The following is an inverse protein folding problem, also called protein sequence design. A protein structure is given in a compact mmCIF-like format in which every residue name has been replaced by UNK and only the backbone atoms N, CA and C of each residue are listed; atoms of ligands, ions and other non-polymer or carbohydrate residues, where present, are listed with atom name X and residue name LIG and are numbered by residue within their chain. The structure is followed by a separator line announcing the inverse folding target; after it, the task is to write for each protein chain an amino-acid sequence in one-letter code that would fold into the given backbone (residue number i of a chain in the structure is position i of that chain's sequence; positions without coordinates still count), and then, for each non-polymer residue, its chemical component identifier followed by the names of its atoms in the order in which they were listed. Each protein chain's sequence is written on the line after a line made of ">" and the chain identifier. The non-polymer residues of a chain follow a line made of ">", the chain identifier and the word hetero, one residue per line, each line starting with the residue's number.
data_IF_337305994396
#
_entry.id   IF_337305994396
#
_cell.length_a   1.000
_cell.length_b   1.000
_cell.length_c   1.000
_cell.angle_alpha   90.00
_cell.angle_beta   90.00
_cell.angle_gamma   90.00
#
_symmetry.space_group_name_H-M   'P 1'
#
loop_
_entity.id
_entity.type
_entity.pdbx_description
1 polymer ?
#
# COMPACT_ATOMS: atom_id res chain seq x y z
N UNK A 1 -31.90 -33.11 45.93
CA UNK A 1 -30.93 -31.67 44.90
C UNK A 1 -29.76 -32.99 44.34
N UNK A 2 -30.54 -32.44 42.62
CA UNK A 2 -30.12 -32.92 41.38
C UNK A 2 -28.96 -32.12 41.14
N UNK A 3 -28.26 -32.58 40.87
CA UNK A 3 -27.33 -31.94 40.01
C UNK A 3 -27.63 -31.85 38.45
N UNK A 4 -27.68 -30.71 37.88
CA UNK A 4 -27.95 -30.58 36.32
C UNK A 4 -26.35 -31.46 36.20
N UNK A 5 -25.62 -32.15 35.27
CA UNK A 5 -25.11 -32.68 33.97
C UNK A 5 -25.45 -31.18 33.05
N UNK A 6 -24.21 -30.55 33.03
CA UNK A 6 -23.89 -29.49 32.00
C UNK A 6 -23.36 -30.80 30.74
N UNK A 7 -24.16 -30.87 29.88
CA UNK A 7 -23.66 -31.51 28.53
C UNK A 7 -22.64 -30.61 28.08
N UNK A 8 -21.80 -31.35 27.83
CA UNK A 8 -20.24 -30.46 27.46
C UNK A 8 -20.48 -30.83 25.48
N UNK A 9 -21.67 -30.90 24.98
CA UNK A 9 -21.52 -31.35 23.44
C UNK A 9 -22.38 -30.11 22.80
N UNK A 10 -22.24 -28.88 23.81
CA UNK A 10 -23.38 -27.59 23.26
C UNK A 10 -22.36 -26.04 22.87
N UNK A 11 -21.84 -26.67 22.22
CA UNK A 11 -20.80 -25.45 22.00
C UNK A 11 -21.33 -24.28 20.59
N UNK A 12 -22.06 -23.16 21.33
CA UNK A 12 -22.84 -22.65 20.61
C UNK A 12 -22.00 -22.11 19.06
N UNK A 13 -20.49 -22.34 18.95
CA UNK A 13 -19.24 -22.06 18.00
C UNK A 13 -19.77 -23.04 17.26
N UNK A 14 -20.11 -24.25 17.62
CA UNK A 14 -20.16 -25.23 16.25
C UNK A 14 -20.77 -25.08 15.30
N UNK A 15 -21.73 -24.59 15.14
CA UNK A 15 -22.98 -24.23 13.82
C UNK A 15 -21.60 -23.47 13.01
N UNK A 16 -20.27 -22.91 13.25
CA UNK A 16 -19.67 -22.02 12.49
C UNK A 16 -18.33 -22.96 12.35
N UNK A 17 -18.10 -23.63 12.82
CA UNK A 17 -17.31 -24.67 11.92
C UNK A 17 -17.72 -25.94 10.82
N UNK A 18 -18.36 -25.95 10.28
CA UNK A 18 -19.05 -26.55 9.67
C UNK A 18 -19.29 -25.87 7.97
N UNK A 19 -18.19 -25.43 7.54
CA UNK A 19 -18.20 -25.60 6.08
C UNK A 19 -16.50 -24.60 5.65
N UNK A 20 -15.88 -25.80 5.96
CA UNK A 20 -14.29 -25.45 5.90
C UNK A 20 -14.18 -25.40 4.40
N UNK A 21 -14.80 -26.29 3.10
CA UNK A 21 -14.23 -26.21 1.94
C UNK A 21 -14.37 -25.66 1.10
N UNK A 22 -15.20 -24.24 1.32
CA UNK A 22 -14.94 -22.83 0.23
C UNK A 22 -14.01 -22.02 1.02
N UNK A 23 -12.81 -22.27 1.42
CA UNK A 23 -11.86 -21.50 1.74
C UNK A 23 -11.81 -20.07 0.95
N UNK A 24 -11.85 -19.18 1.47
CA UNK A 24 -11.43 -17.59 1.37
C UNK A 24 -12.86 -16.82 0.84
N UNK A 25 -13.64 -16.64 1.47
CA UNK A 25 -15.08 -15.58 1.53
C UNK A 25 -15.00 -15.68 3.26
N UNK A 26 -14.15 -14.44 3.52
CA UNK A 26 -14.37 -14.04 4.57
C UNK A 26 -15.33 -12.59 4.79
N UNK A 27 -15.53 -12.29 3.36
CA UNK A 27 -16.96 -10.90 3.30
C UNK A 27 -18.27 -11.37 3.04
N UNK A 28 -18.81 -11.59 4.75
CA UNK A 28 -20.17 -12.20 4.84
C UNK A 28 -20.92 -11.00 4.11
N UNK A 29 -22.07 -11.74 2.82
CA UNK A 29 -23.08 -10.96 2.78
C UNK A 29 -22.99 -9.81 1.70
N UNK A 30 -21.94 -9.88 0.77
CA UNK A 30 -21.93 -9.28 -0.46
C UNK A 30 -21.30 -9.99 -1.60
N UNK A 31 -22.29 -10.07 -2.89
CA UNK A 31 -21.63 -10.52 -3.69
C UNK A 31 -19.83 -10.46 -4.28
N UNK A 32 -18.96 -10.62 -3.50
CA UNK A 32 -17.59 -10.22 -3.68
C UNK A 32 -17.15 -11.07 -4.47
N UNK A 33 -17.09 -10.62 -5.90
CA UNK A 33 -16.18 -11.49 -7.01
C UNK A 33 -14.95 -11.08 -7.26
N UNK A 34 -14.23 -12.30 -7.09
CA UNK A 34 -12.82 -12.21 -7.11
C UNK A 34 -11.90 -11.54 -8.43
N UNK A 35 -11.32 -10.39 -8.21
CA UNK A 35 -10.55 -9.96 -9.29
C UNK A 35 -9.89 -10.58 -9.94
N UNK A 36 -9.62 -11.72 -9.57
CA UNK A 36 -8.86 -12.81 -10.82
C UNK A 36 -9.35 -13.85 -11.13
N UNK A 37 -10.94 -14.12 -10.60
CA UNK A 37 -11.82 -15.05 -11.11
C UNK A 37 -11.47 -15.24 -12.97
N UNK A 38 -11.30 -15.97 -12.98
CA UNK A 38 -11.09 -16.40 -14.89
C UNK A 38 -9.57 -15.73 -15.48
N UNK A 39 -9.12 -15.23 -14.56
CA UNK A 39 -7.50 -14.65 -15.19
C UNK A 39 -6.47 -15.92 -15.16
N UNK A 40 -5.94 -15.48 -16.66
CA UNK A 40 -4.65 -16.53 -16.76
C UNK A 40 -3.66 -16.15 -16.27
N UNK A 41 -3.58 -17.35 -14.95
CA UNK A 41 -2.11 -16.87 -13.83
C UNK A 41 -0.45 -17.85 -14.25
N UNK A 42 -0.81 -17.78 -15.66
CA UNK A 42 0.59 -18.20 -16.51
C UNK A 42 1.28 -17.07 -16.93
N UNK A 43 2.50 -17.05 -16.58
CA UNK A 43 3.19 -15.37 -17.08
C UNK A 43 3.35 -15.90 -18.38
N UNK A 44 3.09 -14.62 -19.34
CA UNK A 44 2.66 -14.67 -20.72
C UNK A 44 4.25 -15.00 -21.34
N UNK A 45 4.47 -14.85 -22.73
CA UNK A 45 5.58 -14.89 -23.34
C UNK A 45 5.75 -13.99 -23.64
N UNK A 46 7.08 -13.67 -23.48
CA UNK A 46 7.65 -12.09 -23.43
C UNK A 46 7.95 -11.39 -22.36
N UNK A 47 7.89 -11.97 -21.41
CA UNK A 47 7.61 -11.29 -19.87
C UNK A 47 8.69 -11.67 -19.08
N UNK A 48 9.67 -11.33 -18.51
CA UNK A 48 10.14 -12.09 -17.58
C UNK A 48 10.09 -12.23 -16.54
N UNK A 49 10.00 -13.51 -16.18
CA UNK A 49 9.57 -13.40 -14.62
C UNK A 49 10.13 -13.26 -13.53
N UNK A 50 11.11 -13.36 -13.04
CA UNK A 50 12.35 -12.41 -12.32
C UNK A 50 11.94 -11.32 -12.48
N UNK A 51 11.80 -9.99 -13.41
CA UNK A 51 11.20 -8.64 -13.31
C UNK A 51 10.07 -8.84 -12.78
N UNK A 52 8.86 -9.48 -12.99
CA UNK A 52 7.63 -9.57 -12.40
C UNK A 52 7.34 -9.81 -11.36
N UNK A 53 8.02 -11.28 -10.52
CA UNK A 53 8.22 -11.49 -9.27
C UNK A 53 8.90 -9.77 -8.71
N UNK A 54 10.09 -9.31 -8.79
CA UNK A 54 10.70 -8.32 -8.16
C UNK A 54 9.19 -7.02 -8.22
N UNK A 55 9.14 -6.26 -9.45
CA UNK A 55 7.60 -5.43 -9.88
C UNK A 55 6.64 -5.76 -8.23
N UNK A 56 6.22 -7.18 -8.37
CA UNK A 56 5.30 -7.43 -7.36
C UNK A 56 5.70 -7.17 -6.05
N UNK A 57 6.85 -7.74 -5.68
CA UNK A 57 7.23 -7.52 -4.21
C UNK A 57 7.51 -5.89 -4.16
N UNK A 58 8.19 -5.17 -4.89
CA UNK A 58 8.00 -3.86 -4.64
C UNK A 58 7.06 -3.01 -4.17
N UNK A 59 5.87 -3.24 -5.22
CA UNK A 59 4.59 -2.75 -5.12
C UNK A 59 3.68 -3.52 -3.71
N UNK A 60 3.68 -4.52 -3.65
CA UNK A 60 3.29 -5.39 -2.32
C UNK A 60 3.95 -4.78 -1.40
N UNK A 61 5.28 -4.67 -1.09
CA UNK A 61 5.56 -3.92 0.11
C UNK A 61 5.56 -2.72 0.57
N UNK A 62 5.16 -1.36 -0.73
CA UNK A 62 4.66 -0.50 -0.27
C UNK A 62 3.54 -0.53 0.38
N UNK A 63 2.20 -1.20 -0.14
CA UNK A 63 1.41 -1.72 0.06
C UNK A 63 1.28 -2.00 1.72
N UNK A 64 2.12 -3.15 2.27
CA UNK A 64 1.98 -3.95 3.16
C UNK A 64 2.46 -3.12 4.43
N UNK A 65 3.75 -2.24 3.91
CA UNK A 65 4.05 -1.56 4.58
C UNK A 65 3.23 -0.18 5.42
N UNK A 66 2.78 0.48 4.50
CA UNK A 66 1.62 1.47 4.12
C UNK A 66 0.79 1.15 5.08
N UNK A 67 0.05 -0.28 4.76
CA UNK A 67 -1.10 -0.78 5.56
C UNK A 67 -0.59 -0.63 6.80
N UNK A 68 0.30 -1.28 7.25
CA UNK A 68 0.29 -1.29 8.94
C UNK A 68 0.67 -0.10 9.35
N UNK A 69 1.27 1.17 8.69
CA UNK A 69 1.38 2.15 9.13
C UNK A 69 0.20 3.06 9.49
N UNK A 70 -1.03 2.56 8.53
CA UNK A 70 -2.40 2.99 9.18
C UNK A 70 -2.58 2.93 9.94
N UNK A 71 -2.77 1.47 10.41
CA UNK A 71 -3.21 0.80 11.21
C UNK A 71 -3.08 1.09 12.57
N UNK A 72 -1.67 1.76 13.09
CA UNK A 72 -1.21 2.47 14.16
C UNK A 72 -2.63 3.70 14.92
N UNK A 73 -2.94 4.08 13.76
CA UNK A 73 -4.14 5.40 13.84
C UNK A 73 -5.46 4.63 14.08
N UNK A 74 -5.53 3.72 13.64
CA UNK A 74 -6.39 3.06 14.47
C UNK A 74 -6.68 3.06 15.72
N UNK A 75 -7.89 3.50 16.41
CA UNK A 75 -8.07 3.72 17.80
C UNK A 75 -7.50 4.88 18.52
N UNK A 76 -6.55 5.68 17.54
CA UNK A 76 -6.14 6.87 18.05
C UNK A 76 -6.70 8.27 17.50
N UNK A 77 -7.47 7.89 16.43
CA UNK A 77 -7.97 9.57 15.71
C UNK A 77 -9.83 9.88 16.76
N UNK A 78 -9.40 10.76 16.44
CA UNK A 78 -10.91 11.91 17.19
C UNK A 78 -11.91 11.47 17.06
N UNK A 79 -12.83 10.69 15.95
CA UNK A 79 -13.99 10.78 15.54
C UNK A 79 -13.79 9.43 14.93
N UNK A 80 -14.64 8.39 15.01
CA UNK A 80 -15.18 7.35 14.33
C UNK A 80 -15.25 6.99 13.15
N UNK A 81 -15.71 8.09 12.03
CA UNK A 81 -15.60 7.93 11.00
C UNK A 81 -14.42 8.14 10.39
N UNK A 82 -13.43 8.79 11.51
CA UNK A 82 -12.02 8.91 10.35
C UNK A 82 -11.38 7.54 10.70
N UNK A 83 -11.73 7.06 11.77
CA UNK A 83 -11.11 5.94 12.29
C UNK A 83 -11.74 4.95 10.94
N UNK A 84 -12.89 4.49 10.85
CA UNK A 84 -13.44 3.80 9.90
C UNK A 84 -13.19 3.85 8.17
N UNK A 85 -12.82 5.04 7.85
CA UNK A 85 -12.27 5.93 6.60
C UNK A 85 -10.55 5.05 6.96
N UNK A 86 -9.33 5.51 7.08
CA UNK A 86 -8.42 5.01 7.94
C UNK A 86 -8.38 3.31 7.66
N UNK A 87 -8.90 2.81 8.74
CA UNK A 87 -9.08 1.36 9.06
C UNK A 87 -9.40 0.57 7.59
N UNK A 88 -10.43 1.37 6.64
CA UNK A 88 -10.76 0.50 5.36
C UNK A 88 -9.81 1.03 3.76
N UNK A 89 -9.01 2.03 4.45
CA UNK A 89 -7.91 2.26 3.62
C UNK A 89 -6.87 1.98 3.69
N UNK A 90 -6.58 0.95 5.07
CA UNK A 90 -5.76 0.03 5.66
C UNK A 90 -5.43 -1.34 4.85
N UNK A 91 -6.94 -1.69 5.53
CA UNK A 91 -7.45 -3.43 4.27
C UNK A 91 -7.38 -3.10 2.93
N UNK A 92 -7.99 -2.22 2.29
CA UNK A 92 -7.74 -2.01 0.50
C UNK A 92 -6.39 -1.96 -0.01
N UNK A 93 -5.42 -1.64 1.04
CA UNK A 93 -3.56 -1.53 0.90
C UNK A 93 -3.21 -3.33 1.04
N UNK A 94 -3.67 -3.53 2.40
CA UNK A 94 -3.60 -4.77 2.73
C UNK A 94 -4.10 -6.28 1.49
N UNK A 95 -5.41 -5.80 1.01
CA UNK A 95 -5.75 -6.53 -0.15
C UNK A 95 -4.73 -6.70 -1.10
N UNK A 96 -4.06 -5.34 -1.56
CA UNK A 96 -3.70 -4.90 -2.63
C UNK A 96 -1.79 -5.64 -2.29
N UNK A 97 -1.83 -5.59 -1.42
CA UNK A 97 -0.16 -6.38 -0.68
C UNK A 97 0.02 -7.61 -1.02
N UNK A 98 -1.55 -8.92 -0.44
CA UNK A 98 -1.80 -9.79 -0.85
C UNK A 98 -1.87 -10.08 -1.71
N UNK A 99 -2.62 -9.61 -2.84
CA UNK A 99 -2.93 -9.77 -4.44
C UNK A 99 -1.15 -9.92 -5.12
N UNK A 100 -0.46 -8.58 -4.80
CA UNK A 100 0.99 -8.79 -5.60
C UNK A 100 1.89 -9.92 -4.45
N UNK A 101 1.97 -9.86 -3.52
CA UNK A 101 2.74 -11.18 -2.96
C UNK A 101 2.51 -12.38 -3.26
N UNK A 102 1.26 -12.66 -3.47
CA UNK A 102 0.86 -14.23 -4.01
C UNK A 102 1.52 -14.01 -5.50
N UNK A 103 0.98 -12.88 -6.43
CA UNK A 103 1.54 -13.08 -7.89
C UNK A 103 3.22 -13.62 -7.70
N UNK A 104 4.12 -12.66 -6.51
CA UNK A 104 5.67 -12.64 -6.89
C UNK A 104 5.87 -14.35 -6.41
N UNK A 105 4.93 -14.63 -5.01
CA UNK A 105 5.33 -15.87 -4.80
C UNK A 105 4.76 -16.99 -5.81
N UNK A 106 3.87 -17.24 -6.43
CA UNK A 106 3.90 -18.06 -7.28
C UNK A 106 4.91 -18.60 -8.31
N UNK A 107 5.68 -17.29 -8.58
CA UNK A 107 6.48 -17.35 -9.41
C UNK A 107 7.52 -17.75 -8.82
N UNK A 108 8.03 -17.71 -7.57
CA UNK A 108 9.16 -17.43 -6.47
C UNK A 108 9.15 -18.91 -5.97
N UNK A 109 8.11 -19.91 -5.58
CA UNK A 109 7.64 -20.52 -5.20
C UNK A 109 7.91 -20.66 -3.79
N UNK A 110 7.30 -19.23 -3.08
CA UNK A 110 6.99 -19.22 -1.69
C UNK A 110 5.53 -18.40 -1.77
N UNK A 111 5.06 -19.20 -0.04
CA UNK A 111 3.90 -18.64 0.08
C UNK A 111 3.63 -17.32 0.07
N UNK A 112 2.80 -15.83 0.51
CA UNK A 112 2.77 -14.90 0.80
C UNK A 112 2.90 -14.41 2.03
N UNK A 113 3.08 -15.51 3.07
CA UNK A 113 2.90 -14.94 4.53
C UNK A 113 4.55 -15.36 4.61
N UNK A 114 5.23 -16.68 3.83
CA UNK A 114 6.47 -16.36 3.57
C UNK A 114 7.25 -15.02 3.24
N UNK A 115 6.73 -14.27 2.55
CA UNK A 115 7.33 -13.26 1.89
C UNK A 115 6.76 -11.80 2.46
N UNK A 116 5.76 -11.92 3.30
CA UNK A 116 5.43 -10.90 4.79
C UNK A 116 6.20 -10.92 5.79
N UNK A 117 6.13 -12.28 6.01
CA UNK A 117 6.46 -12.41 8.07
C UNK A 117 7.95 -12.96 8.26
N UNK A 118 8.55 -13.58 6.97
CA UNK A 118 10.12 -13.82 7.17
C UNK A 118 11.15 -13.51 6.31
N UNK A 119 10.98 -12.33 5.87
CA UNK A 119 11.71 -11.76 4.65
C UNK A 119 12.60 -10.63 5.48
N UNK A 120 14.14 -10.60 5.92
CA UNK A 120 15.00 -9.62 6.61
C UNK A 120 14.79 -8.20 6.04
N UNK A 121 14.92 -7.21 6.53
CA UNK A 121 15.11 -5.67 6.49
C UNK A 121 15.18 -5.56 4.97
N UNK A 122 16.56 -5.49 4.79
CA UNK A 122 17.25 -6.07 3.33
C UNK A 122 16.21 -6.11 2.03
N UNK A 123 15.89 -7.36 2.77
CA UNK A 123 15.01 -7.83 0.99
C UNK A 123 13.69 -7.39 0.85
N UNK A 124 12.97 -6.30 1.68
CA UNK A 124 12.30 -5.22 1.46
C UNK A 124 12.58 -4.40 0.45
N UNK A 125 11.68 -4.07 -0.19
CA UNK A 125 11.53 -2.57 -1.20
C UNK A 125 10.92 -2.17 -1.89
N UNK A 126 9.96 -1.30 -0.44
CA UNK A 126 8.89 -0.50 -0.48
C UNK A 126 9.96 0.90 -0.11
N UNK A 127 9.23 1.65 -0.93
CA UNK A 127 9.36 3.62 -1.12
C UNK A 127 9.77 3.44 0.49
N UNK A 128 10.51 4.53 0.83
CA UNK A 128 10.96 5.20 2.71
C UNK A 128 9.63 6.07 2.85
N UNK A 129 9.12 7.09 2.23
CA UNK A 129 7.33 7.16 2.10
C UNK A 129 6.69 6.52 2.84
N UNK A 130 6.85 5.01 2.37
CA UNK A 130 5.68 3.80 3.20
C UNK A 130 6.12 4.08 4.63
N UNK A 131 7.26 4.05 5.04
CA UNK A 131 7.86 3.60 6.42
C UNK A 131 7.55 4.53 7.28
N UNK A 132 7.15 5.79 6.41
CA UNK A 132 7.22 7.33 7.35
C UNK A 132 6.13 7.21 8.78
N UNK A 133 6.57 7.59 10.12
CA UNK A 133 6.02 7.35 11.19
C UNK A 133 5.15 8.89 11.10
N UNK A 134 4.00 9.45 10.77
CA UNK A 134 3.52 10.28 11.01
C UNK A 134 3.31 11.15 12.65
N UNK A 135 3.79 11.92 12.58
CA UNK A 135 3.66 12.73 14.45
C UNK A 135 1.96 13.41 14.49
N UNK A 136 1.46 13.95 13.65
CA UNK A 136 0.08 13.91 13.54
C UNK A 136 -1.28 13.90 12.45
N UNK A 137 -2.27 14.22 12.78
CA UNK A 137 -3.04 13.40 11.69
C UNK A 137 -2.94 14.63 10.24
N UNK A 138 -2.26 16.06 10.35
CA UNK A 138 -2.02 16.50 9.22
C UNK A 138 -0.90 15.83 8.36
N UNK A 139 0.25 14.97 8.85
CA UNK A 139 1.12 14.58 8.56
C UNK A 139 0.50 13.66 8.51
N UNK A 140 -0.58 12.40 8.50
CA UNK A 140 -1.05 11.59 7.79
C UNK A 140 -1.83 11.82 6.59
N UNK A 141 -2.69 12.76 6.97
CA UNK A 141 -3.23 12.74 5.63
C UNK A 141 -2.51 13.81 4.30
N UNK A 142 -1.64 14.63 4.92
CA UNK A 142 -0.46 15.05 3.46
C UNK A 142 -0.17 13.38 2.56
N UNK A 143 0.71 12.80 3.41
CA UNK A 143 1.69 11.29 3.48
C UNK A 143 0.85 10.88 2.56
N UNK A 144 -0.31 10.38 3.10
CA UNK A 144 -1.71 9.49 2.44
C UNK A 144 -2.25 10.01 0.72
N UNK A 145 -2.06 11.80 0.74
CA UNK A 145 -2.64 12.59 -0.86
C UNK A 145 -0.91 12.10 -1.67
N UNK A 146 0.11 12.26 -0.70
CA UNK A 146 1.30 12.44 -1.66
C UNK A 146 1.34 10.76 -1.95
N UNK A 147 1.14 9.80 -1.59
CA UNK A 147 1.28 8.19 -1.96
C UNK A 147 0.17 7.85 -2.94
N UNK A 148 -1.16 8.23 -2.50
CA UNK A 148 -2.29 7.74 -3.32
C UNK A 148 -2.29 8.27 -4.53
N UNK A 149 -2.05 9.93 -4.47
CA UNK A 149 -2.05 9.98 -6.29
C UNK A 149 -0.74 9.41 -6.74
N UNK A 150 0.75 9.50 -6.39
CA UNK A 150 1.73 8.43 -7.18
C UNK A 150 1.01 7.12 -7.20
N UNK A 151 0.96 6.56 -6.21
CA UNK A 151 0.22 4.87 -6.62
C UNK A 151 -0.94 4.64 -7.48
N UNK A 152 -1.71 5.57 -7.56
CA UNK A 152 -3.19 6.00 -8.34
C UNK A 152 -2.39 6.21 -9.73
N UNK A 153 -1.63 7.24 -10.38
CA UNK A 153 -0.91 7.62 -11.40
C UNK A 153 -0.61 6.30 -12.07
N UNK A 154 0.38 5.91 -11.08
CA UNK A 154 0.95 4.27 -11.99
C UNK A 154 -0.11 3.20 -11.88
N UNK A 155 -1.47 2.53 -11.05
CA UNK A 155 -1.77 1.61 -11.14
C UNK A 155 -2.64 2.09 -12.55
N UNK A 156 -3.53 3.13 -13.06
CA UNK A 156 -3.81 3.47 -14.39
C UNK A 156 -3.01 3.12 -15.25
N UNK A 157 -1.70 3.02 -15.25
CA UNK A 157 -0.78 2.39 -16.18
C UNK A 157 -0.62 0.90 -16.17
N UNK A 158 -0.49 0.65 -15.09
CA UNK A 158 -0.08 -1.11 -14.77
C UNK A 158 -1.94 -1.69 -15.02
N UNK A 159 -2.91 -0.90 -14.75
CA UNK A 159 -4.18 -1.69 -15.99
C UNK A 159 -3.63 -2.55 -17.17
N UNK A 160 -2.60 -1.52 -17.74
CA UNK A 160 -2.87 -2.23 -19.20
C UNK A 160 -1.56 -2.94 -18.85
N UNK A 161 -0.68 -3.23 -17.78
CA UNK A 161 0.38 -4.72 -17.92
C UNK A 161 0.07 -5.53 -18.97
N UNK A 162 1.48 -6.28 -19.30
CA UNK A 162 1.50 -7.25 -20.17
C UNK A 162 1.30 -8.78 -19.54
N UNK A 163 1.59 -8.77 -18.27
CA UNK A 163 0.79 -9.54 -17.52
C UNK A 163 -0.80 -9.21 -17.01
N UNK A 164 -1.08 -10.31 -17.35
CA UNK A 164 -3.07 -10.22 -16.75
C UNK A 164 -3.62 -10.28 -15.45
N UNK A 165 -2.43 -10.66 -14.49
CA UNK A 165 -2.77 -11.06 -12.98
C UNK A 165 -2.57 -9.51 -12.98
N UNK A 166 -0.93 -9.11 -12.87
CA UNK A 166 -0.84 -7.41 -12.54
C UNK A 166 -1.49 -6.51 -13.00
N UNK A 167 -2.12 -6.61 -14.46
CA UNK A 167 -3.20 -5.76 -14.87
C UNK A 167 -4.64 -5.74 -13.97
N UNK A 168 -5.08 -6.84 -13.93
CA UNK A 168 -6.37 -7.05 -13.03
C UNK A 168 -5.99 -6.47 -11.94
N UNK A 169 -5.18 -7.02 -11.02
CA UNK A 169 -4.82 -6.35 -9.64
C UNK A 169 -4.56 -4.29 -9.58
N UNK A 170 -4.06 -4.31 -10.95
CA UNK A 170 -4.39 -2.75 -10.44
C UNK A 170 -5.29 -2.45 -11.37
N UNK A 171 -6.39 -2.66 -12.12
CA UNK A 171 -7.38 -2.23 -12.63
C UNK A 171 -8.71 -2.24 -11.11
N UNK A 172 -8.35 -2.93 -10.48
CA UNK A 172 -9.19 -2.87 -9.70
C UNK A 172 -8.55 -1.93 -8.44
N UNK A 173 -6.96 -1.91 -7.94
CA UNK A 173 -6.46 -0.93 -7.20
C UNK A 173 -6.79 0.76 -7.40
N UNK A 174 -7.22 0.89 -9.03
CA UNK A 174 -7.43 2.29 -9.80
C UNK A 174 -8.51 2.86 -8.78
N UNK A 175 -9.35 2.04 -8.30
CA UNK A 175 -10.62 2.25 -7.92
C UNK A 175 -10.83 2.66 -6.21
N UNK A 176 -9.85 1.88 -5.49
CA UNK A 176 -9.52 1.89 -4.30
C UNK A 176 -8.79 3.39 -3.90
N UNK A 177 -7.46 3.32 -5.07
CA UNK A 177 -6.82 4.61 -4.81
C UNK A 177 -7.24 6.11 -5.01
N UNK A 178 -8.60 6.01 -5.93
CA UNK A 178 -9.07 7.24 -6.39
C UNK A 178 -9.93 7.54 -5.15
N UNK A 179 -10.37 6.57 -4.91
CA UNK A 179 -11.30 7.10 -3.23
C UNK A 179 -9.87 7.62 -1.72
N UNK A 180 -8.82 6.92 -1.78
CA UNK A 180 -7.52 7.31 -0.80
C UNK A 180 -7.51 8.67 -0.97
N UNK A 181 -6.91 8.91 -2.50
CA UNK A 181 -6.62 10.38 -2.79
C UNK A 181 -7.70 11.42 -2.76
N UNK A 182 -8.65 11.37 -3.27
CA UNK A 182 -9.61 12.08 -2.87
C UNK A 182 -9.89 12.09 -1.39
N UNK A 183 -10.64 11.52 -0.31
CA UNK A 183 -10.41 11.58 0.94
C UNK A 183 -9.13 12.29 1.49
N UNK A 184 -8.04 11.89 1.22
CA UNK A 184 -6.96 12.98 1.55
C UNK A 184 -6.84 14.32 1.08
N UNK A 185 -6.87 14.36 0.00
CA UNK A 185 -7.06 15.84 -1.00
C UNK A 185 -8.53 16.40 0.29
N UNK A 186 -9.56 15.92 0.39
CA UNK A 186 -10.51 17.04 1.08
C UNK A 186 -9.91 17.41 2.45
N UNK A 187 -9.36 16.83 3.00
CA UNK A 187 -8.64 16.47 4.34
C UNK A 187 -7.30 17.64 4.63
N UNK A 188 -6.73 17.31 3.79
CA UNK A 188 -5.60 18.23 3.07
C UNK A 188 -5.98 19.85 2.80
N UNK A 189 -6.88 20.14 2.22
CA UNK A 189 -7.68 21.37 1.58
C UNK A 189 -8.95 21.98 3.02
N UNK A 190 -9.19 21.08 3.56
CA UNK A 190 -10.08 21.53 4.94
C UNK A 190 -8.74 22.23 6.43
N UNK A 191 -7.69 21.39 6.32
CA UNK A 191 -6.59 21.54 7.27
C UNK A 191 -5.98 23.13 6.89
N UNK A 192 -5.72 23.09 5.33
CA UNK A 192 -4.61 24.15 4.84
C UNK A 192 -5.75 25.47 4.65
N UNK A 193 -7.22 25.27 4.63
CA UNK A 193 -7.98 26.18 4.60
C UNK A 193 -9.03 26.87 6.10
N UNK A 194 -8.35 26.25 7.03
CA UNK A 194 -8.83 26.16 8.41
C UNK A 194 -8.05 27.23 9.28
N UNK A 195 -7.75 27.02 10.48
CA UNK A 195 -7.13 28.00 10.91
C UNK A 195 -5.57 28.00 10.43
N UNK A 196 -5.12 29.04 11.63
CA UNK A 196 -3.81 29.40 11.40
C UNK A 196 -2.80 28.40 12.06
N UNK A 197 -3.40 27.55 12.72
CA UNK A 197 -2.68 26.04 13.49
C UNK A 197 -2.53 25.12 12.60
N UNK A 198 -3.96 24.85 11.82
CA UNK A 198 -3.90 23.87 11.40
C UNK A 198 -3.18 24.00 9.84
N UNK A 199 -3.10 25.12 9.26
CA UNK A 199 -2.46 25.70 8.19
C UNK A 199 -0.72 25.08 8.01
N UNK A 200 -0.54 25.95 9.32
CA UNK A 200 0.99 25.75 9.92
C UNK A 200 1.36 24.57 9.86
N UNK A 201 0.67 22.98 10.71
CA UNK A 201 0.91 21.83 10.94
C UNK A 201 0.65 21.63 9.49
N UNK A 202 -0.14 21.44 8.62
CA UNK A 202 -0.19 21.10 7.43
C UNK A 202 0.77 21.43 5.94
N UNK A 203 1.24 22.33 6.05
CA UNK A 203 2.44 23.11 5.74
C UNK A 203 3.81 22.38 5.92
N UNK A 204 3.89 22.54 7.57
CA UNK A 204 5.16 21.77 8.47
C UNK A 204 5.06 20.47 7.77
N UNK A 205 3.97 19.40 7.42
CA UNK A 205 4.28 18.23 7.45
C UNK A 205 4.37 17.70 5.98
N UNK A 206 4.36 18.59 5.11
CA UNK A 206 4.42 18.72 3.64
C UNK A 206 6.18 19.06 3.65
N UNK A 207 6.36 20.13 4.46
CA UNK A 207 8.11 20.14 4.36
C UNK A 207 9.02 19.33 4.99
N UNK A 208 8.04 18.38 5.47
CA UNK A 208 9.11 16.93 6.55
C UNK A 208 9.07 16.19 4.98
N UNK A 209 7.92 15.78 4.04
CA UNK A 209 8.07 14.79 4.25
C UNK A 209 8.40 14.87 2.29
N UNK A 210 8.54 16.08 2.05
CA UNK A 210 9.11 16.45 0.47
C UNK A 210 10.17 15.90 0.13
N UNK A 211 10.74 15.51 0.88
CA UNK A 211 12.68 14.95 0.66
C UNK A 211 12.46 13.75 0.07
N UNK A 212 11.67 12.85 0.80
CA UNK A 212 10.96 11.43 0.36
C UNK A 212 10.13 11.32 -0.97
N UNK A 213 9.37 12.63 -1.15
CA UNK A 213 8.96 12.45 -2.63
C UNK A 213 9.88 12.07 -4.33
N UNK A 214 11.10 12.68 -3.72
CA UNK A 214 11.69 12.01 -4.95
C UNK A 214 12.00 10.41 -5.50
N UNK A 215 11.70 9.60 -4.42
CA UNK A 215 12.21 8.45 -4.63
C UNK A 215 11.16 8.17 -5.49
N UNK A 216 10.08 8.26 -5.50
CA UNK A 216 8.46 7.82 -6.00
C UNK A 216 8.75 8.20 -7.29
N UNK A 217 10.20 8.81 -8.08
CA UNK A 217 9.68 9.20 -9.58
C UNK A 217 11.29 8.37 -9.94
N UNK A 218 12.23 7.99 -9.12
CA UNK A 218 13.23 7.08 -9.04
C UNK A 218 13.02 6.14 -9.99
N UNK A 219 13.13 5.71 -12.01
CA UNK A 219 12.43 4.65 -12.06
C UNK A 219 13.40 3.74 -11.77
N UNK A 220 12.70 2.32 -11.35
CA UNK A 220 12.45 1.05 -10.84
C UNK A 220 12.34 0.40 -11.98
N UNK A 221 13.58 -0.09 -13.19
CA UNK A 221 13.61 -0.86 -14.16
C UNK A 221 12.46 -2.42 -13.89
N UNK A 222 12.30 -2.60 -13.20
CA UNK A 222 11.67 -3.89 -12.75
C UNK A 222 9.48 -2.88 -13.18
N UNK A 223 9.72 -2.24 -12.15
CA UNK A 223 8.29 -2.09 -12.69
C UNK A 223 7.95 -1.07 -14.06
N UNK A 224 9.31 -0.66 -14.47
CA UNK A 224 9.30 0.17 -16.13
C UNK A 224 9.16 -1.57 -17.23
N UNK A 225 9.21 -2.38 -16.56
CA UNK A 225 9.22 -3.80 -17.59
C UNK A 225 7.65 -3.81 -17.76
N UNK A 226 6.91 -3.09 -16.78
CA UNK A 226 5.64 -3.61 -16.37
C UNK A 226 5.07 -3.13 -17.37
N UNK A 227 5.41 -1.51 -17.55
CA UNK A 227 4.13 -0.43 -18.03
C UNK A 227 4.25 -1.11 -19.97
N UNK A 228 3.13 -0.73 -20.10
CA UNK A 228 2.71 -0.34 -21.49
C UNK A 228 4.19 0.13 -22.22
N UNK A 229 4.23 -0.40 -23.52
CA UNK A 229 5.33 0.27 -24.19
C UNK A 229 5.02 1.46 -24.91
N UNK A 230 4.93 2.87 -24.67
CA UNK A 230 5.15 3.80 -25.10
C UNK A 230 5.67 4.02 -26.36
N UNK A 231 5.05 4.00 -27.58
CA UNK A 231 5.71 4.68 -28.56
C UNK A 231 6.40 6.07 -28.73
N UNK A 232 7.68 5.76 -28.35
CA UNK A 232 8.65 6.66 -28.55
C UNK A 232 9.31 7.45 -27.36
N UNK A 233 9.52 6.64 -26.26
CA UNK A 233 9.86 7.08 -24.95
C UNK A 233 10.42 5.70 -24.31
N UNK A 234 12.10 5.39 -24.55
CA UNK A 234 12.69 4.32 -23.59
C UNK A 234 13.39 5.05 -22.60
N UNK A 235 13.45 6.42 -22.02
CA UNK A 235 14.24 6.73 -21.07
C UNK A 235 13.31 7.47 -19.90
N UNK A 236 13.26 6.75 -19.36
CA UNK A 236 12.09 7.29 -17.88
C UNK A 236 12.83 8.07 -16.89
N UNK A 237 13.04 9.53 -17.24
CA UNK A 237 13.21 10.61 -16.17
C UNK A 237 12.47 11.47 -16.67
N UNK A 238 12.03 12.36 -15.16
CA UNK A 238 11.18 13.29 -14.71
C UNK A 238 10.60 13.65 -16.35
N UNK A 239 8.90 13.58 -16.00
CA UNK A 239 8.22 14.08 -17.48
C UNK A 239 7.18 13.26 -17.94
N UNK A 240 7.09 11.63 -17.31
CA UNK A 240 6.26 10.86 -17.12
C UNK A 240 4.46 11.21 -17.32
N UNK A 241 4.33 10.60 -17.77
CA UNK A 241 2.57 10.68 -18.08
C UNK A 241 1.82 10.70 -16.11
N UNK A 242 2.33 9.51 -15.47
CA UNK A 242 1.74 9.33 -13.91
C UNK A 242 2.95 10.98 -13.75
N UNK A 243 4.14 11.46 -14.01
CA UNK A 243 4.68 12.49 -13.02
C UNK A 243 3.61 13.83 -13.26
N UNK A 244 2.72 13.62 -14.56
CA UNK A 244 2.12 15.00 -14.48
C UNK A 244 1.17 14.78 -14.17
N UNK A 245 0.32 13.66 -14.20
CA UNK A 245 -0.99 13.24 -13.60
C UNK A 245 -0.61 13.70 -12.03
N UNK A 246 0.41 13.08 -10.92
CA UNK A 246 1.05 13.34 -9.94
C UNK A 246 1.21 14.99 -9.62
N UNK A 247 1.79 15.35 -10.30
CA UNK A 247 1.70 16.94 -10.57
C UNK A 247 0.41 17.73 -10.21
N UNK A 248 -0.42 17.68 -11.19
CA UNK A 248 -1.38 18.13 -11.84
C UNK A 248 -3.07 17.85 -10.55
N UNK A 249 -2.51 17.23 -9.62
CA UNK A 249 -3.57 16.65 -8.40
C UNK A 249 -3.07 17.21 -7.53
N UNK A 250 -1.46 16.89 -7.30
CA UNK A 250 -0.91 17.81 -5.79
C UNK A 250 -1.11 19.40 -6.22
N UNK A 251 -0.70 19.88 -7.33
CA UNK A 251 -0.84 21.24 -7.57
C UNK A 251 -2.14 21.78 -7.46
N UNK A 252 -3.26 21.32 -7.74
CA UNK A 252 -4.48 21.41 -7.24
C UNK A 252 -5.06 21.81 -5.57
N UNK A 253 -4.52 20.46 -5.76
CA UNK A 253 -5.58 20.52 -3.99
C UNK A 253 -3.98 21.21 -3.20
N UNK A 254 -2.99 21.62 -3.02
CA UNK A 254 -1.90 23.22 -2.58
C UNK A 254 -2.57 24.08 -2.85
N UNK A 255 -2.66 24.47 -3.88
CA UNK A 255 -3.42 25.89 -4.64
C UNK A 255 -4.46 26.37 -3.63
N UNK A 256 -5.63 25.04 -3.81
CA UNK A 256 -7.06 25.38 -3.29
C UNK A 256 -6.77 25.11 -1.38
N UNK A 257 -5.66 24.85 -0.82
CA UNK A 257 -5.58 24.70 0.52
C UNK A 257 -4.65 25.77 1.07
N UNK A 258 -4.23 26.51 -0.42
CA UNK A 258 -3.27 28.07 0.02
C UNK A 258 -2.18 27.59 0.72
N UNK A 259 -1.58 26.47 0.27
CA UNK A 259 0.00 25.78 0.62
C UNK A 259 0.54 26.12 -0.23
N UNK A 260 1.94 26.22 0.15
CA UNK A 260 3.07 26.34 -0.50
C UNK A 260 3.99 24.82 -1.17
N UNK A 261 4.19 24.76 -2.00
CA UNK A 261 4.91 23.33 -2.40
C UNK A 261 6.28 23.84 -2.36
N UNK A 262 6.89 22.83 -1.41
CA UNK A 262 8.29 22.88 -0.67
C UNK A 262 9.02 23.18 -2.20
N UNK A 263 10.32 24.20 -2.07
CA UNK A 263 11.39 24.19 -3.40
C UNK A 263 12.11 23.26 -2.93
N UNK A 264 12.52 22.84 -1.57
CA UNK A 264 13.85 21.75 -1.88
C UNK A 264 13.81 20.94 -2.49
N UNK A 265 14.72 20.39 -3.55
CA UNK A 265 15.10 19.14 -4.10
C UNK A 265 15.00 17.95 -3.48
N UNK A 266 13.53 16.96 -3.84
CA UNK A 266 14.25 16.12 -2.82
C UNK A 266 15.28 14.87 -3.42
N UNK A 267 15.49 14.10 -1.46
CA UNK A 267 16.86 13.65 -1.79
C UNK A 267 16.47 11.69 -1.99
N UNK A 268 17.22 11.33 -2.50
CA UNK A 268 17.69 10.00 -1.94
C UNK A 268 18.13 9.85 -0.60
N UNK A 269 17.79 8.84 -0.01
CA UNK A 269 18.11 8.70 1.81
C UNK A 269 19.80 8.42 1.74
N UNK A 270 20.01 7.68 1.40
CA UNK A 270 21.75 7.40 1.53
C UNK A 270 22.45 7.52 0.37
N UNK A 271 23.41 7.72 0.40
CA UNK A 271 24.52 7.97 -0.93
C UNK A 271 23.70 7.58 -2.27
N UNK A 272 22.57 7.95 -2.64
CA UNK A 272 21.37 7.89 -3.51
C UNK A 272 21.20 6.88 -3.88
N UNK A 273 20.77 5.70 -2.48
CA UNK A 273 20.04 4.34 -2.49
C UNK A 273 18.75 5.04 -1.52
N UNK A 274 17.82 4.18 -1.82
CA UNK A 274 16.73 4.18 -1.17
C UNK A 274 15.98 2.43 -0.79
N UNK A 275 14.76 2.81 -0.11
CA UNK A 275 13.64 1.42 0.23
C UNK A 275 13.97 0.88 -1.09
N UNK A 276 13.98 1.13 -2.15
CA UNK A 276 13.97 0.33 -3.65
C UNK A 276 15.14 -0.21 -4.17
N UNK A 277 15.99 0.15 -2.82
CA UNK A 277 17.61 -0.73 -3.06
C UNK A 277 17.33 -1.93 -1.66
N UNK A 278 16.99 -1.62 -0.93
CA UNK A 278 16.66 -2.08 0.34
C UNK A 278 17.48 -1.47 1.21
N UNK A 279 17.76 -0.09 1.27
CA UNK A 279 18.51 0.89 2.34
C UNK A 279 17.48 1.50 3.12
N UNK A 280 16.78 1.10 4.11
CA UNK A 280 15.33 1.83 4.58
C UNK A 280 15.97 2.75 5.68
N UNK A 281 14.93 3.33 5.90
CA UNK A 281 14.88 4.15 7.24
C UNK A 281 14.96 3.58 8.95
N UNK A 282 15.20 3.76 10.16
CA UNK A 282 15.09 3.56 11.27
C UNK A 282 14.02 2.62 11.82
N UNK A 283 12.89 3.64 10.92
CA UNK A 283 11.56 2.94 11.16
C UNK A 283 11.10 2.08 10.42
N UNK A 284 12.35 1.26 9.95
CA UNK A 284 11.83 -0.28 9.46
C UNK A 284 12.09 -1.09 10.04
N UNK A 285 12.74 -1.40 11.24
CA UNK A 285 13.19 -2.36 12.02
C UNK A 285 11.76 -2.36 13.01
N UNK A 286 11.84 -1.21 13.67
CA UNK A 286 10.26 -1.58 14.60
C UNK A 286 9.59 -1.89 13.83
N UNK A 287 8.77 -1.50 12.82
CA UNK A 287 7.92 -1.76 11.43
C UNK A 287 8.06 -3.63 11.94
N UNK A 288 8.72 -3.88 11.32
CA UNK A 288 8.74 -5.54 10.91
C UNK A 288 8.84 -6.31 12.47
N UNK A 289 9.62 -5.79 13.64
CA UNK A 289 9.59 -6.20 14.65
C UNK A 289 8.02 -6.37 15.39
N UNK A 290 7.47 -5.23 14.88
CA UNK A 290 5.54 -5.86 15.37
C UNK A 290 5.21 -6.49 14.45
N UNK A 291 5.45 -6.56 13.11
CA UNK A 291 4.48 -7.54 11.82
C UNK A 291 5.21 -8.81 11.86
N UNK A 292 6.19 -9.12 12.79
CA UNK A 292 6.91 -10.55 12.12
C UNK A 292 7.06 -11.21 13.54
N UNK A 293 7.04 -10.25 14.34
CA UNK A 293 7.37 -10.92 15.82
C UNK A 293 6.80 -12.10 16.16
N UNK A 294 5.01 -12.23 15.72
CA UNK A 294 4.27 -13.63 16.32
C UNK A 294 4.53 -14.75 15.58
N UNK A 295 4.73 -14.26 14.40
CA UNK A 295 5.20 -15.15 13.16
C UNK A 295 6.08 -15.94 13.17
N UNK A 296 7.34 -15.42 13.08
CA UNK A 296 8.96 -15.74 13.46
C UNK A 296 8.81 -16.81 15.06
N UNK A 297 8.17 -16.27 15.64
CA UNK A 297 8.26 -16.61 17.29
C UNK A 297 7.27 -18.37 17.04
N UNK A 298 6.11 -18.52 16.33
CA UNK A 298 5.26 -19.28 16.06
C UNK A 298 5.48 -20.15 14.69
N UNK A 299 6.79 -20.06 13.81
CA UNK A 299 6.34 -20.40 12.31
C UNK A 299 5.84 -21.51 11.64
N UNK A 300 5.10 -22.33 12.87
CA UNK A 300 4.44 -23.82 12.11
C UNK A 300 3.22 -23.50 12.48
N UNK A 301 2.35 -22.29 12.98
CA UNK A 301 1.53 -22.28 13.62
C UNK A 301 0.08 -21.77 12.47
N UNK A 302 -0.80 -22.21 12.04
CA UNK A 302 -2.13 -21.33 11.61
C UNK A 302 -3.07 -21.17 11.89
N UNK A 303 -3.30 -19.69 11.21
CA UNK A 303 -3.72 -18.15 11.70
C UNK A 303 -5.24 -18.19 10.94
#
# INVERSE_FOLDING_TARGET
>A
MTTAEFDEDDNPYDLLAEDHDEGHRWAFGTGFTDPLDGVDTAVPDGVDPAALARCCLALGDDALIYSHRLQQWVARLPELEEETAVANIALDLLGQARLLLSRAGGILGRGEDQLAFFRDEGEFRNVALAEHADRDFAELVVRLLIFSAWRLALFENLAAAPDPVLAAIAAKGVNELAYHRDYAARWVIRLGDGTDLSHAKTQAALDALWPLVGELFRGDPDVQAMLPASPGDRTVHHGTEHDRAFDAVLGTVLATAGLDRPAATPLALVGGRAGRDGVHTEAMGYILAELQSVARAHPDATW
#
